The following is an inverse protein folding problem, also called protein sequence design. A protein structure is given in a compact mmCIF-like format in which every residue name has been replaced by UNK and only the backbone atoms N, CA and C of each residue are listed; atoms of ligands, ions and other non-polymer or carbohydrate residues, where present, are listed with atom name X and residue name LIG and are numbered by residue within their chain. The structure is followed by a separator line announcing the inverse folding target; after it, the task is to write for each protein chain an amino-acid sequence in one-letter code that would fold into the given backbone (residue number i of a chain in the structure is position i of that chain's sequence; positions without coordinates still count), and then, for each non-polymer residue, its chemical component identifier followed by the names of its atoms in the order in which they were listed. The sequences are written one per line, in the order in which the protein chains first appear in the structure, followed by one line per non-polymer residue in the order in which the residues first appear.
data_IF_678946044243
#
_entry.id   IF_678946044243
#
_cell.length_a   1.000
_cell.length_b   1.000
_cell.length_c   1.000
_cell.angle_alpha   90.00
_cell.angle_beta   90.00
_cell.angle_gamma   90.00
#
_symmetry.space_group_name_H-M   'P 1'
#
loop_
_entity.id
_entity.type
_entity.pdbx_description
1 polymer ?
#
# COMPACT_ATOMS: atom_id res chain seq x y z
N UNK A 1 -2.83 33.13 41.45
CA UNK A 1 -4.10 32.43 40.43
C UNK A 1 -2.77 31.81 38.87
N UNK A 2 -1.86 31.97 39.38
CA UNK A 2 -0.89 31.33 38.25
C UNK A 2 -0.48 29.89 38.70
N UNK A 3 -0.75 29.00 39.88
CA UNK A 3 -0.32 27.89 40.33
C UNK A 3 -0.99 26.88 39.95
N UNK A 4 -2.49 27.26 39.61
CA UNK A 4 -3.43 26.11 39.51
C UNK A 4 -3.28 25.79 38.10
N UNK A 5 -3.07 26.50 37.44
CA UNK A 5 -3.56 26.05 35.74
C UNK A 5 -2.04 25.21 35.22
N UNK A 6 -1.25 25.14 35.72
CA UNK A 6 0.37 24.41 35.01
C UNK A 6 -0.09 23.04 34.95
N UNK A 7 -0.67 22.25 35.58
CA UNK A 7 -0.48 20.67 36.06
C UNK A 7 -1.47 19.82 35.87
N UNK A 8 -2.45 20.04 34.72
CA UNK A 8 -2.87 19.07 34.68
C UNK A 8 -2.73 19.09 33.00
N UNK A 9 -2.03 18.30 32.36
CA UNK A 9 -1.88 17.72 31.12
C UNK A 9 -2.06 16.34 30.98
N UNK A 10 -3.33 15.95 31.21
CA UNK A 10 -4.13 14.45 30.87
C UNK A 10 -2.73 13.55 30.34
N UNK A 11 -1.97 12.86 30.75
CA UNK A 11 -1.21 12.14 29.58
C UNK A 11 -1.66 11.10 29.28
N UNK A 12 -1.42 11.39 27.90
CA UNK A 12 -2.52 10.41 27.49
C UNK A 12 -1.31 9.08 27.29
N UNK A 13 -1.79 7.84 27.52
CA UNK A 13 -1.01 6.60 26.97
C UNK A 13 -0.60 6.99 25.51
N UNK A 14 0.62 5.94 25.44
CA UNK A 14 1.21 6.18 24.01
C UNK A 14 0.52 5.24 22.92
N UNK A 15 -0.41 4.07 23.54
CA UNK A 15 -1.07 3.70 22.96
C UNK A 15 -2.24 3.90 22.52
N UNK A 16 -2.47 4.85 23.88
CA UNK A 16 -4.07 5.86 23.26
C UNK A 16 -3.79 6.67 21.86
N UNK A 17 -3.04 7.04 21.66
CA UNK A 17 -2.28 8.11 20.99
C UNK A 17 -2.48 7.64 19.56
N UNK A 18 -2.02 6.19 19.70
CA UNK A 18 -1.81 5.46 18.07
C UNK A 18 -3.27 5.01 17.58
N UNK A 19 -3.97 5.16 18.66
CA UNK A 19 -5.34 4.37 18.68
C UNK A 19 -5.71 5.77 17.82
N UNK A 20 -5.58 6.85 18.76
CA UNK A 20 -6.61 8.25 18.06
C UNK A 20 -5.86 8.60 16.22
N UNK A 21 -4.79 8.19 16.50
CA UNK A 21 -3.88 8.95 15.08
C UNK A 21 -4.32 7.62 14.16
N UNK A 22 -4.41 6.45 14.11
CA UNK A 22 -5.22 5.39 13.53
C UNK A 22 -6.49 5.76 12.99
N UNK A 23 -7.37 5.98 13.91
CA UNK A 23 -9.07 6.24 13.89
C UNK A 23 -8.79 7.77 12.63
N UNK A 24 -8.16 9.24 13.00
CA UNK A 24 -7.88 10.08 12.61
C UNK A 24 -7.35 9.92 10.92
N UNK A 25 -6.49 8.62 10.68
CA UNK A 25 -6.08 8.52 9.49
C UNK A 25 -7.27 7.39 8.33
N UNK A 26 -8.24 6.92 9.25
CA UNK A 26 -9.17 5.92 8.56
C UNK A 26 -10.55 7.24 8.34
N UNK A 27 -10.60 7.97 9.36
CA UNK A 27 -11.48 9.20 8.82
C UNK A 27 -11.18 9.96 8.02
N UNK A 28 -9.85 10.46 7.69
CA UNK A 28 -9.43 11.46 6.77
C UNK A 28 -9.10 10.17 5.74
N UNK A 29 -9.03 9.04 5.47
CA UNK A 29 -9.20 8.35 4.20
C UNK A 29 -10.62 8.20 3.48
N UNK A 30 -11.79 7.90 4.82
CA UNK A 30 -13.28 7.82 4.08
C UNK A 30 -13.72 9.28 3.33
N UNK A 31 -13.12 10.33 4.50
CA UNK A 31 -13.50 11.71 4.11
C UNK A 31 -13.11 11.99 2.37
N UNK A 32 -12.21 11.81 2.28
CA UNK A 32 -11.36 11.71 0.79
C UNK A 32 -11.82 10.98 -0.30
N UNK A 33 -12.15 10.01 -0.17
CA UNK A 33 -12.57 8.50 -0.74
C UNK A 33 -14.32 9.13 -0.99
N UNK A 34 -14.50 9.99 -0.29
CA UNK A 34 -15.67 10.28 -0.38
C UNK A 34 -15.79 11.53 -1.56
N UNK A 35 -15.14 12.20 -1.15
CA UNK A 35 -14.80 13.64 -2.26
C UNK A 35 -14.33 13.28 -3.49
N UNK A 36 -13.64 12.02 -3.65
CA UNK A 36 -12.81 11.66 -4.99
C UNK A 36 -14.15 11.01 -6.01
N UNK A 37 -14.92 9.88 -5.19
CA UNK A 37 -16.07 9.35 -5.23
C UNK A 37 -17.19 10.33 -6.07
N UNK A 38 -17.17 10.97 -5.46
CA UNK A 38 -18.60 12.10 -5.85
C UNK A 38 -18.16 12.89 -7.08
N UNK A 39 -16.60 13.28 -6.84
CA UNK A 39 -15.78 13.82 -8.47
C UNK A 39 -15.88 13.22 -9.52
N UNK A 40 -15.51 11.98 -9.33
CA UNK A 40 -15.26 11.05 -10.83
C UNK A 40 -16.53 10.00 -10.71
N UNK A 41 -17.44 10.51 -10.43
CA UNK A 41 -18.73 10.25 -10.73
C UNK A 41 -18.97 10.23 -12.52
N UNK A 42 -19.33 8.48 -13.10
CA UNK A 42 -19.56 8.53 -14.14
C UNK A 42 -18.00 8.19 -15.46
N UNK A 43 -16.59 8.51 -14.76
CA UNK A 43 -15.47 8.72 -15.10
C UNK A 43 -14.44 7.60 -14.14
N UNK A 44 -14.40 6.42 -14.85
CA UNK A 44 -13.61 5.16 -13.86
C UNK A 44 -11.99 5.26 -14.62
N UNK A 45 -11.43 5.57 -13.75
CA UNK A 45 -9.93 5.49 -13.60
C UNK A 45 -9.55 4.29 -13.16
N UNK A 46 -7.69 4.24 -13.07
CA UNK A 46 -7.75 2.57 -12.17
C UNK A 46 -7.34 1.53 -13.14
N UNK A 47 -7.05 1.85 -14.47
CA UNK A 47 -7.10 0.70 -15.17
C UNK A 47 -6.06 -0.84 -14.87
N UNK A 48 -5.01 -0.46 -14.02
CA UNK A 48 -4.44 -1.35 -13.36
C UNK A 48 -5.04 -2.04 -12.17
N UNK A 49 -5.78 -1.18 -11.33
CA UNK A 49 -6.22 -1.42 -10.09
C UNK A 49 -7.58 -2.70 -10.25
N UNK A 50 -8.40 -2.26 -11.58
CA UNK A 50 -9.16 -3.10 -12.40
C UNK A 50 -9.33 -4.25 -12.30
N UNK A 51 -7.91 -4.34 -13.07
CA UNK A 51 -7.30 -6.19 -13.30
C UNK A 51 -7.33 -6.82 -11.62
N UNK A 52 -6.95 -6.19 -10.67
CA UNK A 52 -6.22 -6.57 -10.09
C UNK A 52 -8.23 -6.56 -9.14
N UNK A 53 -9.00 -5.83 -9.17
CA UNK A 53 -10.31 -5.83 -8.27
C UNK A 53 -11.16 -7.26 -9.17
N UNK A 54 -11.23 -7.31 -10.07
CA UNK A 54 -11.77 -8.49 -11.19
C UNK A 54 -10.98 -10.01 -11.14
N UNK A 55 -9.88 -9.48 -10.52
CA UNK A 55 -9.43 -11.18 -9.92
C UNK A 55 -9.58 -11.80 -8.31
N UNK A 56 -9.57 -10.35 -7.88
CA UNK A 56 -10.03 -10.30 -5.94
C UNK A 56 -11.66 -10.81 -6.01
N UNK A 57 -12.06 -10.08 -7.27
CA UNK A 57 -13.57 -10.99 -6.80
C UNK A 57 -13.86 -12.33 -7.33
N UNK A 58 -12.75 -12.74 -8.35
CA UNK A 58 -12.75 -13.97 -8.57
C UNK A 58 -12.21 -15.34 -7.57
N UNK A 59 -11.58 -14.25 -6.91
CA UNK A 59 -11.28 -15.41 -5.20
C UNK A 59 -12.02 -15.74 -4.30
N UNK A 60 -12.06 -14.05 -3.96
CA UNK A 60 -13.10 -13.74 -2.84
C UNK A 60 -14.37 -14.30 -2.38
N UNK A 61 -15.32 -13.88 -3.76
CA UNK A 61 -16.52 -13.84 -4.13
C UNK A 61 -17.00 -15.32 -4.85
N UNK A 62 -16.03 -15.61 -5.66
CA UNK A 62 -16.45 -16.67 -6.46
C UNK A 62 -15.87 -17.96 -6.31
N UNK A 63 -14.97 -17.84 -5.54
CA UNK A 63 -13.93 -18.90 -5.01
C UNK A 63 -13.04 -19.82 -6.49
N UNK A 64 -12.77 -19.09 -7.23
CA UNK A 64 -12.41 -19.13 -8.77
C UNK A 64 -11.16 -19.10 -8.73
N UNK A 65 -10.30 -18.93 -10.23
CA UNK A 65 -8.79 -19.08 -10.03
C UNK A 65 -9.08 -17.27 -10.21
N UNK A 66 -7.73 -16.61 -9.69
CA UNK A 66 -7.56 -15.32 -10.19
C UNK A 66 -7.06 -15.33 -11.69
N UNK A 67 -6.43 -16.41 -12.19
CA UNK A 67 -5.52 -16.63 -13.56
C UNK A 67 -7.27 -16.70 -14.59
N UNK A 68 -8.19 -17.07 -14.28
CA UNK A 68 -8.85 -17.43 -15.21
C UNK A 68 -9.59 -16.78 -16.23
N UNK A 69 -9.62 -17.02 -17.99
CA UNK A 69 -9.62 -16.45 -18.84
C UNK A 69 -10.76 -15.32 -19.05
N UNK A 70 -12.01 -16.08 -18.59
CA UNK A 70 -13.13 -15.08 -17.70
C UNK A 70 -12.88 -13.76 -17.33
N UNK A 71 -11.75 -13.82 -16.41
CA UNK A 71 -11.13 -12.57 -15.39
C UNK A 71 -10.40 -11.34 -17.08
N UNK A 72 -9.75 -12.01 -17.43
CA UNK A 72 -9.15 -11.74 -18.68
C UNK A 72 -9.62 -10.84 -19.73
N UNK A 73 -10.90 -11.76 -20.22
CA UNK A 73 -11.72 -11.33 -21.06
C UNK A 73 -12.69 -9.67 -20.64
N UNK A 74 -13.26 -10.02 -19.50
CA UNK A 74 -13.70 -8.76 -18.38
C UNK A 74 -13.01 -7.62 -18.66
N UNK A 75 -11.82 -7.66 -18.14
CA UNK A 75 -10.74 -6.63 -17.68
C UNK A 75 -10.52 -5.99 -19.33
N UNK A 76 -10.30 -6.55 -20.39
CA UNK A 76 -10.28 -6.14 -21.42
C UNK A 76 -11.49 -5.55 -22.26
N UNK A 77 -12.57 -6.18 -21.68
CA UNK A 77 -13.98 -5.32 -22.32
C UNK A 77 -14.11 -4.31 -21.21
N UNK A 78 -13.62 -4.11 -20.28
CA UNK A 78 -13.93 -3.17 -19.49
C UNK A 78 -12.98 -2.21 -19.52
N UNK A 79 -12.01 -2.39 -19.91
CA UNK A 79 -10.75 -1.07 -20.69
C UNK A 79 -10.55 -0.64 -21.74
N UNK A 80 -10.93 -1.73 -22.48
CA UNK A 80 -10.71 -1.40 -23.64
C UNK A 80 -11.73 -1.18 -24.72
N UNK A 81 -12.98 -1.84 -24.27
CA UNK A 81 -14.34 -1.47 -24.88
C UNK A 81 -14.55 -2.89 -25.90
N UNK A 82 -13.20 -3.75 -26.07
CA UNK A 82 -12.98 -4.73 -27.06
C UNK A 82 -12.76 -5.92 -26.52
N UNK A 83 -12.17 -6.88 -26.94
CA UNK A 83 -11.14 -7.83 -26.80
C UNK A 83 -10.00 -7.24 -27.74
N UNK A 84 -8.71 -7.20 -26.85
CA UNK A 84 -7.37 -7.08 -27.11
C UNK A 84 -6.92 -7.83 -28.55
N UNK A 85 -6.10 -7.25 -29.36
CA UNK A 85 -5.71 -7.91 -30.33
C UNK A 85 -4.54 -8.98 -30.12
N UNK A 86 -4.33 -9.50 -30.71
CA UNK A 86 -3.11 -10.43 -30.19
C UNK A 86 -2.13 -9.48 -29.87
N UNK A 87 -1.67 -8.99 -30.31
CA UNK A 87 -0.09 -8.36 -30.91
C UNK A 87 -0.50 -6.85 -29.28
N UNK A 88 -1.51 -7.03 -28.26
CA UNK A 88 -1.61 -5.99 -27.21
C UNK A 88 -1.97 -6.86 -26.12
N UNK A 89 -1.45 -5.71 -25.21
CA UNK A 89 -2.18 -6.34 -23.76
C UNK A 89 -3.02 -7.23 -23.19
N UNK A 90 -3.15 -8.25 -23.47
CA UNK A 90 -4.36 -9.41 -22.65
C UNK A 90 -5.04 -8.63 -21.85
N UNK A 91 -4.52 -7.61 -20.77
CA UNK A 91 -5.11 -7.64 -19.67
C UNK A 91 -5.44 -8.80 -18.47
N UNK A 92 -4.54 -9.69 -18.60
CA UNK A 92 -4.62 -11.16 -17.29
C UNK A 92 -4.05 -10.39 -16.04
N UNK A 93 -4.12 -10.94 -15.00
CA UNK A 93 -4.19 -11.05 -13.67
C UNK A 93 -2.82 -11.73 -13.88
N UNK A 94 -1.25 -11.33 -13.59
CA UNK A 94 -0.30 -11.66 -13.54
C UNK A 94 0.62 -11.49 -12.17
N UNK A 95 0.17 -11.11 -11.03
CA UNK A 95 0.63 -11.46 -9.95
C UNK A 95 0.15 -12.29 -9.04
N UNK A 96 1.61 -12.95 -7.91
CA UNK A 96 1.17 -13.78 -6.91
C UNK A 96 -0.27 -13.53 -6.76
N UNK A 97 -0.91 -14.51 -5.63
CA UNK A 97 -2.74 -14.21 -5.09
C UNK A 97 -2.31 -13.80 -3.90
N UNK A 98 -1.45 -13.57 -3.29
CA UNK A 98 -1.38 -13.19 -2.19
C UNK A 98 -1.34 -11.30 -2.22
N UNK A 99 -1.27 -10.42 -2.94
CA UNK A 99 -1.12 -9.47 -3.77
C UNK A 99 -3.28 -9.28 -3.44
N UNK A 100 -3.62 -9.72 -3.61
CA UNK A 100 -5.34 -9.93 -3.88
C UNK A 100 -5.89 -9.45 -2.45
N UNK A 101 -4.81 -9.48 -1.24
CA UNK A 101 -5.57 -9.80 0.06
C UNK A 101 -5.92 -8.23 0.55
N UNK A 102 -5.01 -7.14 0.13
CA UNK A 102 -5.22 -5.59 0.25
C UNK A 102 -6.33 -5.24 -0.38
N UNK A 103 -7.18 -5.99 -1.53
CA UNK A 103 -8.67 -5.48 -1.75
C UNK A 103 -9.38 -6.52 -1.42
N UNK A 104 -9.07 -7.42 -0.39
CA UNK A 104 -10.12 -8.37 0.42
C UNK A 104 -11.53 -7.69 1.48
N UNK A 105 -10.59 -6.54 2.08
CA UNK A 105 -12.07 -5.85 2.82
C UNK A 105 -13.08 -4.76 2.05
N UNK A 106 -12.64 -5.09 0.80
CA UNK A 106 -13.02 -3.65 0.17
C UNK A 106 -14.16 -4.55 -1.50
N UNK A 107 -13.89 -5.86 -1.50
CA UNK A 107 -14.21 -6.30 -3.16
C UNK A 107 -15.90 -6.50 -3.31
N UNK A 108 -16.12 -6.07 -2.34
CA UNK A 108 -17.67 -6.72 -2.25
C UNK A 108 -18.22 -5.10 -2.71
N UNK A 109 -17.74 -4.20 -2.96
CA UNK A 109 -17.96 -2.64 -3.06
C UNK A 109 -18.00 -2.70 -4.94
N UNK A 110 -19.01 -1.80 -5.13
CA UNK A 110 -18.76 -1.54 -6.71
C UNK A 110 -17.29 -0.69 -7.13
N UNK A 111 -16.95 -1.07 -8.04
CA UNK A 111 -15.68 -0.76 -8.84
C UNK A 111 -15.41 1.00 -8.64
N UNK A 112 -16.30 1.83 -8.41
CA UNK A 112 -15.99 2.90 -8.10
C UNK A 112 -15.87 3.79 -7.17
N UNK A 113 -16.31 3.02 -5.96
CA UNK A 113 -15.79 3.22 -4.44
C UNK A 113 -14.55 2.26 -4.51
N UNK A 114 -14.02 1.36 -4.94
CA UNK A 114 -12.72 0.53 -4.82
C UNK A 114 -11.94 1.54 -5.26
N UNK A 115 -11.76 2.10 -6.61
CA UNK A 115 -10.83 3.72 -6.87
C UNK A 115 -10.95 4.28 -5.98
N UNK A 116 -11.79 4.83 -5.63
CA UNK A 116 -11.96 6.54 -4.62
C UNK A 116 -10.96 6.02 -3.18
N UNK A 117 -11.63 4.79 -3.19
CA UNK A 117 -10.67 4.14 -1.49
C UNK A 117 -9.37 4.21 -1.68
N UNK A 118 -8.56 3.34 -3.06
CA UNK A 118 -7.47 2.82 -3.37
C UNK A 118 -6.90 4.75 -3.49
N UNK A 119 -7.53 5.63 -4.43
CA UNK A 119 -6.50 6.88 -4.30
C UNK A 119 -6.67 7.28 -2.75
N UNK A 120 -7.43 7.47 -2.17
CA UNK A 120 -7.80 8.53 -1.28
C UNK A 120 -6.68 7.43 -0.12
N UNK A 121 -6.92 6.36 0.29
CA UNK A 121 -5.61 5.90 0.98
C UNK A 121 -4.32 5.50 0.43
N UNK A 122 -3.85 5.70 -0.84
CA UNK A 122 -2.95 5.74 -1.54
C UNK A 122 -1.79 7.13 -1.30
N UNK A 123 -2.89 8.50 -1.00
CA UNK A 123 -2.82 10.01 -1.38
C UNK A 123 -2.54 10.36 0.19
N UNK A 124 -3.08 9.48 1.42
CA UNK A 124 -2.64 9.67 2.48
C UNK A 124 -1.77 9.33 3.24
N UNK A 125 -1.54 7.61 2.66
CA UNK A 125 -0.52 7.10 3.34
C UNK A 125 1.16 7.31 2.52
N UNK A 126 1.01 8.15 1.10
CA UNK A 126 2.11 8.66 0.60
C UNK A 126 2.35 10.47 1.20
N UNK A 127 1.47 10.98 2.04
CA UNK A 127 1.85 12.42 2.66
C UNK A 127 2.06 11.91 4.23
N UNK A 128 1.03 10.95 4.95
CA UNK A 128 1.88 10.49 6.06
C UNK A 128 3.08 9.74 6.34
N UNK A 129 3.84 9.44 4.60
CA UNK A 129 5.18 8.27 5.07
C UNK A 129 6.08 9.78 5.02
N UNK A 130 5.69 10.54 4.69
CA UNK A 130 7.02 11.70 4.39
C UNK A 130 7.08 12.31 5.29
N UNK A 131 5.36 12.94 6.18
CA UNK A 131 5.70 13.51 7.56
C UNK A 131 6.60 12.57 8.31
N UNK A 132 6.06 11.42 8.53
CA UNK A 132 7.22 10.25 9.34
C UNK A 132 8.60 10.44 9.26
N UNK A 133 9.11 10.68 7.86
CA UNK A 133 10.41 10.04 7.26
C UNK A 133 10.93 11.57 7.28
N UNK A 134 10.59 12.29 7.12
CA UNK A 134 11.24 13.51 7.27
C UNK A 134 10.55 14.76 8.36
N UNK A 135 10.88 14.55 9.22
CA UNK A 135 9.96 14.97 10.99
C UNK A 135 10.79 16.43 11.22
N UNK A 136 12.05 16.81 10.35
CA UNK A 136 12.53 18.27 10.40
C UNK A 136 11.64 18.94 9.53
N UNK A 137 11.52 18.77 7.75
CA UNK A 137 10.83 19.74 6.90
C UNK A 137 9.97 18.45 6.18
N UNK A 138 8.83 18.64 6.90
CA UNK A 138 8.13 17.32 6.43
C UNK A 138 7.07 18.35 5.16
N UNK A 139 7.18 19.28 4.71
CA UNK A 139 6.41 20.02 3.95
C UNK A 139 6.64 19.58 2.71
N UNK A 140 8.04 20.11 2.10
CA UNK A 140 8.52 19.93 1.03
C UNK A 140 8.51 18.81 0.72
N UNK A 141 8.73 17.23 0.99
CA UNK A 141 8.80 15.95 0.55
C UNK A 141 7.44 16.05 0.53
N UNK A 142 6.53 15.74 1.10
CA UNK A 142 4.89 16.08 1.07
C UNK A 142 4.31 16.52 0.37
N UNK A 143 5.01 17.56 -0.21
CA UNK A 143 4.10 18.43 -1.71
C UNK A 143 4.79 17.75 -2.96
N UNK A 144 5.97 17.45 -2.68
CA UNK A 144 7.32 16.74 -4.02
C UNK A 144 6.72 15.86 -4.36
N UNK A 145 6.17 14.28 -3.23
CA UNK A 145 5.75 12.95 -3.43
C UNK A 145 4.65 13.68 -4.09
N UNK A 146 3.49 14.56 -3.99
CA UNK A 146 2.01 14.59 -4.40
C UNK A 146 2.09 15.09 -5.95
N UNK A 147 3.08 16.32 -6.43
CA UNK A 147 3.46 17.02 -7.81
C UNK A 147 4.72 16.18 -8.55
N UNK A 148 5.09 14.79 -7.85
CA UNK A 148 6.02 13.86 -8.92
C UNK A 148 4.87 13.12 -9.46
N UNK A 149 4.81 13.31 -10.58
CA UNK A 149 3.72 12.83 -12.17
C UNK A 149 3.91 11.71 -11.94
N UNK A 150 5.20 10.59 -11.72
CA UNK A 150 4.74 9.68 -12.14
C UNK A 150 4.20 8.43 -11.14
N UNK A 151 4.79 8.97 -9.60
CA UNK A 151 3.99 8.92 -8.83
C UNK A 151 2.68 9.02 -8.29
N UNK A 152 2.49 9.94 -8.41
CA UNK A 152 0.56 10.75 -9.06
C UNK A 152 -0.19 9.45 -10.27
N UNK A 153 0.14 9.81 -10.69
CA UNK A 153 -0.32 9.20 -11.89
C UNK A 153 -0.54 7.42 -11.65
N UNK A 154 0.99 6.69 -10.92
CA UNK A 154 0.79 5.72 -10.30
C UNK A 154 -0.62 5.75 -9.69
N UNK A 155 -0.64 6.31 -8.41
CA UNK A 155 -1.90 6.32 -7.90
C UNK A 155 -3.27 6.02 -8.91
N UNK A 156 -3.38 6.98 -9.65
CA UNK A 156 -4.59 7.03 -10.62
C UNK A 156 -4.40 5.82 -11.46
N UNK A 157 -3.70 5.39 -11.94
CA UNK A 157 -3.58 4.11 -12.33
C UNK A 157 -4.35 2.78 -11.27
N UNK A 158 -3.99 2.87 -10.05
CA UNK A 158 -4.10 2.31 -9.14
C UNK A 158 -2.45 0.63 -8.49
N UNK A 159 -1.50 1.66 -9.08
CA UNK A 159 -0.26 0.81 -9.18
C UNK A 159 0.59 0.16 -8.08
N UNK A 160 0.63 -0.65 -7.50
CA UNK A 160 1.15 -1.36 -6.43
C UNK A 160 2.38 -0.69 -6.44
N UNK A 161 3.39 -0.36 -6.70
CA UNK A 161 4.58 0.10 -7.04
C UNK A 161 4.51 1.15 -6.29
N UNK A 162 3.55 2.07 -6.07
CA UNK A 162 3.87 3.43 -4.88
C UNK A 162 4.03 2.76 -3.15
N UNK A 163 3.13 1.42 -3.34
CA UNK A 163 3.32 1.09 -1.69
C UNK A 163 4.69 0.20 -1.71
N UNK A 164 5.35 0.05 -2.70
CA UNK A 164 6.44 -0.97 -2.71
C UNK A 164 7.62 0.40 -2.35
N UNK A 165 7.56 1.21 -2.64
CA UNK A 165 8.28 2.68 -3.14
C UNK A 165 8.25 2.89 -1.03
N UNK A 166 6.84 3.66 -1.02
CA UNK A 166 6.89 3.42 0.57
C UNK A 166 7.05 2.77 1.82
N UNK A 167 7.11 1.82 1.29
CA UNK A 167 7.57 0.41 2.26
C UNK A 167 9.70 0.67 2.07
N UNK A 168 10.01 0.58 0.85
CA UNK A 168 11.05 0.83 0.48
C UNK A 168 11.92 1.92 1.25
N UNK A 169 10.84 3.07 1.31
CA UNK A 169 11.63 4.27 1.61
C UNK A 169 11.74 4.36 3.59
N UNK A 170 10.59 3.61 3.83
CA UNK A 170 10.54 4.05 5.35
C UNK A 170 11.39 2.53 5.84
N UNK A 171 11.63 1.36 4.75
CA UNK A 171 12.92 0.43 5.46
C UNK A 171 13.92 1.53 5.23
N UNK A 172 14.55 1.65 4.51
CA UNK A 172 15.63 2.41 4.28
C UNK A 172 16.11 3.89 5.28
N UNK A 173 14.87 4.54 5.54
CA UNK A 173 15.24 5.51 6.73
C UNK A 173 15.37 4.92 7.90
N UNK A 174 14.55 3.54 8.08
CA UNK A 174 14.17 3.59 9.85
C UNK A 174 15.42 2.18 9.82
N UNK A 175 15.83 1.25 9.39
CA UNK A 175 17.02 0.52 9.12
C UNK A 175 18.20 1.21 8.99
N UNK A 176 18.94 2.26 8.20
CA UNK A 176 19.92 2.18 7.32
C UNK A 176 20.29 3.93 8.37
N UNK A 177 19.42 4.74 7.94
CA UNK A 177 19.63 6.26 8.41
C UNK A 177 19.67 6.21 9.97
N UNK A 178 18.30 5.55 10.29
CA UNK A 178 18.02 5.81 11.62
C UNK A 178 19.26 5.00 12.79
N UNK A 179 19.14 3.83 12.02
CA UNK A 179 19.62 2.90 12.80
C UNK A 179 19.83 2.00 13.82
N UNK A 180 18.87 2.34 14.55
CA UNK A 180 18.38 1.98 15.64
C UNK A 180 16.28 1.76 15.55
N UNK A 181 16.33 0.59 14.88
CA UNK A 181 14.89 0.16 14.80
C UNK A 181 14.77 -0.63 15.79
N UNK A 182 13.40 -0.38 16.35
CA UNK A 182 12.68 -0.99 17.76
C UNK A 182 12.68 -2.36 16.76
N UNK A 183 12.61 -3.30 18.06
CA UNK A 183 11.78 -4.98 18.05
C UNK A 183 10.59 -5.18 16.89
N UNK A 184 9.88 -3.75 17.01
CA UNK A 184 8.14 -3.95 16.64
C UNK A 184 8.51 -3.43 14.81
N UNK A 185 9.15 -2.02 15.00
CA UNK A 185 10.32 -1.68 13.57
C UNK A 185 10.34 -2.95 13.19
N UNK A 186 11.35 -3.92 13.26
CA UNK A 186 11.83 -4.87 12.55
C UNK A 186 10.84 -5.72 12.05
N UNK A 187 9.89 -6.19 12.93
CA UNK A 187 8.67 -7.30 12.69
C UNK A 187 7.88 -6.60 11.48
N UNK A 188 7.50 -5.29 11.59
CA UNK A 188 6.62 -4.31 10.80
C UNK A 188 7.22 -4.17 9.48
N UNK A 189 8.46 -3.85 9.45
CA UNK A 189 9.17 -4.27 8.20
C UNK A 189 9.60 -5.19 7.35
N UNK A 190 9.63 -6.26 8.25
CA UNK A 190 9.77 -7.65 7.31
C UNK A 190 8.63 -8.22 6.46
N UNK A 191 7.49 -8.10 7.97
CA UNK A 191 6.36 -8.46 6.99
C UNK A 191 5.95 -7.71 5.56
N UNK A 192 6.16 -5.94 5.87
CA UNK A 192 6.04 -5.38 4.24
C UNK A 192 6.64 -5.80 3.19
N UNK A 193 8.29 -5.82 3.70
CA UNK A 193 9.15 -6.27 2.88
C UNK A 193 8.61 -7.57 1.83
N UNK A 194 8.14 -8.55 2.78
CA UNK A 194 7.57 -10.09 2.30
C UNK A 194 6.58 -9.76 1.37
N UNK A 195 5.86 -8.98 1.78
CA UNK A 195 4.64 -8.61 0.75
C UNK A 195 5.19 -7.68 -0.24
N UNK A 196 5.87 -6.71 -0.52
CA UNK A 196 6.80 -5.85 -1.46
C UNK A 196 7.22 -6.96 -2.65
N UNK A 197 7.65 -8.14 -2.29
CA UNK A 197 7.82 -9.24 -3.32
C UNK A 197 6.67 -9.21 -4.21
N UNK A 198 5.55 -9.04 -4.59
CA UNK A 198 4.85 -9.06 -5.11
C UNK A 198 4.63 -8.56 -7.00
N UNK A 199 6.24 -7.64 -6.49
CA UNK A 199 6.53 -7.01 -7.65
C UNK A 199 8.18 -7.24 -7.80
N UNK A 200 8.31 -8.39 -8.37
CA UNK A 200 9.72 -8.51 -7.86
C UNK A 200 11.32 -7.87 -8.56
N UNK A 201 11.02 -7.21 -9.87
CA UNK A 201 11.25 -6.45 -10.61
C UNK A 201 11.68 -5.02 -9.83
N UNK A 202 10.85 -4.46 -9.22
CA UNK A 202 10.63 -3.14 -8.66
C UNK A 202 11.50 -3.00 -7.28
N UNK A 203 11.50 -4.79 -6.53
CA UNK A 203 12.07 -4.52 -5.44
C UNK A 203 13.75 -5.43 -4.82
N UNK A 204 13.67 -6.10 -6.06
CA UNK A 204 15.20 -7.41 -5.59
C UNK A 204 16.39 -6.55 -5.07
N UNK A 205 16.46 -5.44 -5.87
CA UNK A 205 17.93 -5.02 -5.30
C UNK A 205 17.98 -4.25 -3.96
N UNK A 206 16.67 -3.60 -3.81
CA UNK A 206 16.58 -2.78 -2.74
C UNK A 206 16.22 -4.23 -1.44
N UNK A 207 15.82 -5.49 -1.83
CA UNK A 207 15.76 -6.59 -1.05
C UNK A 207 16.88 -6.93 -0.16
N UNK A 208 17.67 -7.55 -1.62
CA UNK A 208 19.62 -8.14 -1.21
C UNK A 208 20.41 -6.84 -0.35
N UNK A 209 19.98 -5.78 -0.73
CA UNK A 209 20.65 -4.81 0.14
C UNK A 209 20.08 -4.22 1.84
N UNK A 210 18.67 -4.29 2.09
CA UNK A 210 18.09 -4.61 3.45
C UNK A 210 18.12 -5.95 4.30
N UNK A 211 18.57 -6.62 3.02
CA UNK A 211 18.84 -8.13 4.06
C UNK A 211 20.48 -7.88 4.29
N UNK A 212 21.39 -7.91 3.79
CA UNK A 212 22.35 -8.02 3.73
C UNK A 212 22.87 -6.86 5.54
N UNK A 213 22.33 -5.35 5.28
CA UNK A 213 22.12 -4.69 6.42
C UNK A 213 21.43 -5.59 7.75
N UNK A 214 20.54 -6.32 7.67
CA UNK A 214 20.23 -6.87 8.69
C UNK A 214 20.60 -7.98 9.11
N UNK A 215 22.14 -8.99 8.41
CA UNK A 215 22.66 -9.70 8.87
C UNK A 215 23.72 -8.50 9.46
N UNK A 216 24.52 -7.52 8.77
CA UNK A 216 25.62 -6.61 9.27
C UNK A 216 25.33 -6.22 10.57
N UNK A 217 24.01 -6.08 11.20
CA UNK A 217 23.55 -5.40 12.11
C UNK A 217 22.83 -6.03 12.95
N UNK A 218 22.57 -7.47 12.33
CA UNK A 218 22.17 -8.78 13.61
C UNK A 218 20.44 -8.29 13.65
N UNK A 219 19.70 -7.64 12.69
CA UNK A 219 17.94 -7.28 12.62
C UNK A 219 17.87 -8.71 12.61
N UNK A 220 17.85 -9.76 13.20
CA UNK A 220 16.94 -10.80 13.46
C UNK A 220 15.23 -11.23 13.57
N UNK A 221 14.25 -10.18 14.29
CA UNK A 221 13.56 -9.97 14.11
C UNK A 221 12.60 -9.28 12.76
N UNK A 222 14.26 -8.78 11.67
CA UNK A 222 13.48 -8.45 10.52
C UNK A 222 13.36 -9.57 9.44
N UNK A 223 14.52 -10.18 9.70
CA UNK A 223 15.15 -11.30 8.95
C UNK A 223 14.27 -12.28 9.39
N UNK A 224 13.91 -12.91 10.29
CA UNK A 224 12.86 -14.39 10.67
C UNK A 224 11.37 -13.67 10.35
N UNK A 225 10.98 -12.38 11.01
CA UNK A 225 9.53 -11.60 10.11
C UNK A 225 9.58 -12.25 8.76
N UNK A 226 10.79 -11.08 7.68
CA UNK A 226 10.33 -11.04 6.31
C UNK A 226 10.46 -12.95 6.11
N UNK A 227 10.90 -13.65 6.16
CA UNK A 227 11.19 -15.09 5.81
C UNK A 227 9.66 -15.70 6.53
N UNK A 228 9.60 -16.11 7.57
CA UNK A 228 7.99 -16.32 7.94
C UNK A 228 7.03 -15.82 6.86
N UNK A 229 6.85 -14.99 6.95
CA UNK A 229 6.21 -13.86 6.04
C UNK A 229 5.46 -14.31 4.60
N UNK A 230 7.42 -14.60 4.21
CA UNK A 230 7.23 -14.68 2.63
C UNK A 230 6.88 -16.10 2.52
N UNK A 231 7.16 -17.24 3.54
CA UNK A 231 6.93 -18.57 3.66
C UNK A 231 5.47 -18.41 3.54
N UNK A 232 4.82 -17.91 4.32
CA UNK A 232 3.36 -17.43 4.45
C UNK A 232 2.36 -17.19 3.56
N UNK A 233 2.94 -16.11 2.68
CA UNK A 233 2.54 -15.59 1.32
C UNK A 233 2.39 -16.73 0.10
N UNK A 234 3.26 -17.09 0.15
CA UNK A 234 3.83 -18.22 -0.64
C UNK A 234 2.75 -19.49 -0.67
N UNK A 235 2.96 -20.21 0.77
CA UNK A 235 1.34 -21.33 1.14
C UNK A 235 0.45 -20.86 1.11
N UNK A 236 -0.49 -19.80 1.06
CA UNK A 236 -1.78 -19.32 0.55
C UNK A 236 -2.23 -18.89 -0.61
N UNK A 237 -1.26 -18.98 -1.34
CA UNK A 237 -1.17 -18.66 -3.00
C UNK A 237 -1.09 -20.09 -3.82
#
# INVERSE_FOLDING_TARGET
MDAILQNQRVAISRAFQIILWALLFVLLVAALAIGIHAVMAGNTVGMDLHTFYLAAQNVFLKHQSPYGEDVAVQSQLSIFGRLAYANEDQMGFSYPPYSLFLLAPIVHLPFDWVQAIWMAFFLMSSVCAMLLIFPRRPLLPAIGVLVFYPFTFGIILGNFVNLIALIVLAAISMLVIDNKPSRGTQILLGVLMAWATIKPQFFWLYLIFILLIGFKHHYWPLLVSFGASLIGFLAIS
#
